data_IF_587308912541
#
_entry.id   IF_587308912541
#
_cell.length_a   1.000
_cell.length_b   1.000
_cell.length_c   1.000
_cell.angle_alpha   90.00
_cell.angle_beta   90.00
_cell.angle_gamma   90.00
#
_symmetry.space_group_name_H-M   'P 1'
#
loop_
_entity.id
_entity.type
_entity.pdbx_description
1 polymer ?
#
# COMPACT_ATOMS: atom_id res chain seq x y z
N UNK A 1 -2.55 12.53 22.39
CA UNK A 1 -2.27 10.86 22.40
C UNK A 1 -3.01 10.34 21.63
N UNK A 2 -3.00 10.31 20.49
CA UNK A 2 -3.84 9.27 19.46
C UNK A 2 -3.42 7.94 19.87
N UNK A 3 -3.64 6.75 21.27
CA UNK A 3 -3.36 5.72 21.35
C UNK A 3 -4.04 4.73 20.82
N UNK A 4 -3.62 4.28 19.58
CA UNK A 4 -4.15 2.75 19.32
C UNK A 4 -2.35 2.68 18.15
N UNK A 5 -1.80 0.93 18.55
CA UNK A 5 -1.16 0.99 17.99
C UNK A 5 -1.28 0.64 16.31
N UNK A 6 -0.44 0.92 15.79
CA UNK A 6 -0.82 0.27 14.00
C UNK A 6 -1.62 -0.89 13.95
N UNK A 7 -2.56 -0.85 13.66
CA UNK A 7 -3.47 -1.70 13.60
C UNK A 7 -3.40 -2.18 12.04
N UNK A 8 -2.57 -1.45 11.17
CA UNK A 8 -2.42 -1.04 9.98
C UNK A 8 -3.31 -0.26 8.83
N UNK A 9 -4.72 0.55 9.94
CA UNK A 9 -5.75 1.05 9.73
C UNK A 9 -5.70 2.43 9.69
N UNK A 10 -5.20 3.44 9.05
CA UNK A 10 -5.10 4.93 9.04
C UNK A 10 -6.39 5.40 9.00
N UNK A 11 -7.29 6.92 10.02
CA UNK A 11 -8.11 7.30 10.01
C UNK A 11 -8.91 7.71 8.48
N UNK A 12 -9.29 7.00 7.80
CA UNK A 12 -10.01 6.88 6.66
C UNK A 12 -11.11 8.26 6.38
N UNK A 13 -11.05 8.66 4.89
CA UNK A 13 -11.76 9.75 4.87
C UNK A 13 -13.39 9.13 5.15
N UNK A 14 -14.38 9.81 5.25
CA UNK A 14 -15.72 9.58 5.22
C UNK A 14 -16.21 8.95 3.95
N UNK A 15 -15.88 8.79 2.80
CA UNK A 15 -16.03 8.77 1.56
C UNK A 15 -15.30 7.42 0.69
N UNK A 16 -14.17 7.25 2.08
CA UNK A 16 -13.88 5.51 1.79
C UNK A 16 -14.99 4.37 2.51
N UNK A 17 -14.44 3.30 1.75
CA UNK A 17 -15.14 2.00 2.47
C UNK A 17 -14.49 1.60 3.25
N UNK A 18 -14.00 1.25 4.32
CA UNK A 18 -13.29 0.55 5.55
C UNK A 18 -13.12 -0.84 5.32
N UNK A 19 -14.18 -1.60 4.48
CA UNK A 19 -13.96 -2.82 3.86
C UNK A 19 -13.33 -3.23 2.59
N UNK A 20 -13.59 -2.02 2.41
CA UNK A 20 -12.62 -2.54 0.90
C UNK A 20 -11.54 -2.20 1.19
N UNK A 21 -10.73 -0.88 1.62
CA UNK A 21 -9.34 -0.72 2.53
C UNK A 21 -9.08 -1.57 2.96
N UNK A 22 -9.69 -2.88 3.82
CA UNK A 22 -9.20 -3.77 4.97
C UNK A 22 -9.31 -4.75 3.82
N UNK A 23 -9.88 -5.66 3.18
CA UNK A 23 -9.27 -6.31 2.02
C UNK A 23 -8.55 -6.62 1.16
N UNK A 24 -8.35 -5.17 0.90
CA UNK A 24 -7.01 -5.03 -0.12
C UNK A 24 -5.84 -4.87 0.48
N UNK A 25 -5.82 -4.19 1.90
CA UNK A 25 -4.67 -4.53 2.46
C UNK A 25 -4.31 -5.65 3.36
N UNK A 26 -5.49 -6.16 3.66
CA UNK A 26 -4.85 -7.80 4.24
C UNK A 26 -4.88 -8.70 3.04
N UNK A 27 -5.38 -8.64 1.63
CA UNK A 27 -5.09 -9.65 0.97
C UNK A 27 -3.35 -9.40 0.53
N UNK A 28 -3.16 -8.13 0.18
CA UNK A 28 -1.90 -7.92 -0.45
C UNK A 28 -0.63 -8.31 0.55
N UNK A 29 -1.24 -8.37 2.20
CA UNK A 29 0.01 -8.24 3.40
C UNK A 29 0.68 -9.85 3.51
N UNK A 30 -0.79 -10.41 3.39
CA UNK A 30 -1.02 -11.62 3.15
C UNK A 30 0.17 -12.45 1.94
N UNK A 31 -0.15 -12.47 0.55
CA UNK A 31 0.73 -12.22 -0.59
C UNK A 31 1.81 -12.42 0.16
N UNK A 32 2.54 -11.03 0.67
CA UNK A 32 3.81 -10.32 0.62
C UNK A 32 4.50 -11.21 1.47
N UNK A 33 3.99 -11.73 2.78
CA UNK A 33 4.53 -12.57 3.76
C UNK A 33 4.70 -13.83 3.30
N UNK A 34 3.72 -14.33 2.39
CA UNK A 34 3.63 -15.93 1.28
C UNK A 34 5.13 -15.80 0.27
N UNK A 35 4.81 -14.99 0.36
CA UNK A 35 6.39 -14.75 -0.99
C UNK A 35 7.30 -14.93 -0.34
N UNK A 36 7.89 -13.70 0.64
CA UNK A 36 8.93 -13.72 1.53
C UNK A 36 8.85 -14.96 2.28
N UNK A 37 8.48 -15.90 3.18
CA UNK A 37 8.29 -16.99 3.73
C UNK A 37 8.67 -18.05 2.58
N UNK A 38 8.14 -18.42 1.55
CA UNK A 38 8.94 -18.62 0.38
C UNK A 38 10.25 -18.57 0.19
N UNK A 39 10.88 -17.11 0.16
CA UNK A 39 12.46 -16.78 0.20
C UNK A 39 12.34 -16.59 -1.85
N UNK A 40 10.93 -15.92 -2.08
CA UNK A 40 10.73 -15.07 -3.25
C UNK A 40 11.29 -13.74 -3.71
N UNK A 41 11.95 -13.27 -5.02
CA UNK A 41 12.32 -11.93 -4.91
C UNK A 41 10.39 -11.43 -4.82
N UNK A 42 10.37 -10.50 -4.75
CA UNK A 42 9.36 -9.26 -4.32
C UNK A 42 9.24 -8.10 -4.63
N UNK A 43 8.61 -7.72 -5.37
CA UNK A 43 8.57 -6.13 -5.73
C UNK A 43 8.61 -4.66 -4.77
N UNK A 44 7.91 -5.79 -3.61
CA UNK A 44 7.94 -4.96 -2.55
C UNK A 44 9.08 -4.98 -1.06
N UNK A 45 9.84 -4.20 -0.50
CA UNK A 45 10.57 -4.49 0.28
C UNK A 45 10.06 -5.78 1.40
N UNK A 46 11.05 -6.69 1.05
CA UNK A 46 10.44 -7.69 2.40
C UNK A 46 10.44 -6.75 4.08
N UNK A 47 11.17 -5.92 4.30
CA UNK A 47 10.97 -5.21 5.63
C UNK A 47 9.33 -5.07 6.07
N UNK A 48 8.34 -4.90 5.07
CA UNK A 48 6.96 -4.67 4.88
C UNK A 48 6.46 -5.76 5.40
N UNK A 49 6.78 -7.08 5.64
CA UNK A 49 6.27 -8.19 6.13
C UNK A 49 6.06 -8.37 7.67
N UNK A 50 7.35 -7.61 8.09
CA UNK A 50 7.24 -7.89 9.47
C UNK A 50 6.11 -7.15 10.12
N UNK A 51 5.46 -6.56 9.89
CA UNK A 51 3.85 -6.30 10.67
C UNK A 51 3.13 -5.46 9.38
N UNK A 52 1.76 -5.45 10.13
CA UNK A 52 0.66 -4.38 9.22
C UNK A 52 1.40 -3.17 9.36
N UNK A 53 1.83 -2.50 10.41
CA UNK A 53 2.31 -1.08 10.51
C UNK A 53 4.01 -0.56 9.44
N UNK A 54 4.64 -1.84 9.60
CA UNK A 54 6.00 -1.35 8.56
C UNK A 54 4.96 -1.59 7.36
N UNK A 55 3.84 -2.56 6.95
CA UNK A 55 3.55 -2.92 5.35
C UNK A 55 2.88 -1.68 4.84
N UNK A 56 1.99 -1.17 5.83
CA UNK A 56 1.63 0.65 5.34
C UNK A 56 2.81 1.16 5.34
N UNK A 57 3.33 1.79 5.83
CA UNK A 57 4.65 2.87 5.57
C UNK A 57 5.70 2.81 4.53
N UNK A 58 6.11 1.21 3.94
CA UNK A 58 6.70 0.91 2.97
C UNK A 58 5.95 1.31 1.65
N UNK A 59 4.51 0.92 1.71
CA UNK A 59 3.84 1.12 0.59
C UNK A 59 3.12 2.83 0.44
N UNK A 60 3.03 3.29 1.54
CA UNK A 60 3.09 4.33 1.27
C UNK A 60 4.40 5.18 0.90
N UNK A 61 5.63 4.66 1.23
CA UNK A 61 7.08 4.95 0.54
C UNK A 61 6.71 4.70 -1.63
N UNK A 62 6.24 3.87 -1.71
CA UNK A 62 6.29 3.52 -3.00
C UNK A 62 5.08 3.99 -3.61
N UNK A 63 4.25 4.42 -2.97
CA UNK A 63 3.74 5.43 -3.44
C UNK A 63 3.71 6.52 -4.41
N UNK A 64 4.94 7.41 -3.59
CA UNK A 64 5.18 8.19 -3.98
C UNK A 64 6.65 7.85 -5.06
N UNK A 65 6.92 7.61 -4.24
CA UNK A 65 8.71 7.28 -4.87
C UNK A 65 8.71 6.10 -6.58
N UNK A 66 7.77 4.96 -6.76
CA UNK A 66 7.86 4.31 -7.87
C UNK A 66 6.51 4.16 -8.16
N UNK A 67 5.28 4.75 -7.92
CA UNK A 67 4.10 4.28 -7.99
C UNK A 67 3.53 3.84 -9.14
N UNK A 68 3.98 3.32 -10.23
CA UNK A 68 4.18 2.44 -11.52
C UNK A 68 4.20 0.79 -11.20
N UNK A 69 5.02 0.93 -10.17
CA UNK A 69 5.85 -0.38 -9.24
C UNK A 69 4.60 -0.99 -8.36
N UNK A 70 4.11 -0.17 -8.07
CA UNK A 70 3.07 -0.22 -6.91
C UNK A 70 1.85 -0.24 -7.41
N UNK A 71 1.36 0.11 -8.32
CA UNK A 71 0.00 -0.48 -9.04
C UNK A 71 -0.06 -1.48 -10.15
N UNK A 72 1.30 -2.01 -10.02
CA UNK A 72 1.35 -3.19 -10.83
C UNK A 72 1.79 -4.27 -9.82
N UNK A 73 2.36 -4.41 -8.78
CA UNK A 73 2.47 -5.05 -7.99
C UNK A 73 0.98 -5.20 -6.71
N UNK A 74 0.21 -4.21 -6.70
CA UNK A 74 -1.09 -4.39 -5.77
C UNK A 74 -2.02 -3.08 -6.26
N UNK A 75 -2.63 -3.20 -7.09
CA UNK A 75 -3.47 -2.12 -8.11
C UNK A 75 -4.71 -1.88 -6.73
N UNK A 76 -5.20 -2.71 -5.84
CA UNK A 76 -6.44 -2.37 -5.43
C UNK A 76 -5.97 -1.67 -4.06
N UNK A 77 -4.62 -1.73 -3.87
CA UNK A 77 -3.62 -1.34 -2.66
C UNK A 77 -3.73 0.32 -2.96
N UNK A 78 -3.25 0.03 -4.20
CA UNK A 78 -2.59 1.83 -5.11
C UNK A 78 -4.41 2.43 -5.10
N UNK A 79 -4.97 1.97 -5.37
CA UNK A 79 -6.31 2.72 -5.67
C UNK A 79 -7.08 3.08 -4.07
N UNK A 80 -6.73 2.34 -3.17
CA UNK A 80 -6.28 2.58 -1.71
C UNK A 80 -6.00 3.79 -1.34
N UNK A 81 -4.57 3.93 -1.21
CA UNK A 81 -3.80 5.28 -1.76
C UNK A 81 -3.99 6.58 -2.00
N UNK A 82 -4.35 6.03 -3.27
CA UNK A 82 -5.17 7.09 -3.79
C UNK A 82 -6.51 8.07 -3.52
N UNK A 83 -6.94 7.22 -2.98
CA UNK A 83 -8.00 7.50 -2.18
C UNK A 83 -7.75 8.43 -1.02
N UNK A 84 -6.85 7.97 -0.12
CA UNK A 84 -6.32 8.51 1.15
C UNK A 84 -5.18 9.44 0.86
N UNK A 85 -4.54 9.34 0.12
CA UNK A 85 -3.56 10.52 -0.09
C UNK A 85 -4.33 11.91 -1.06
N UNK A 86 -5.18 11.26 -1.76
CA UNK A 86 -6.13 12.14 -2.72
C UNK A 86 -5.43 12.53 -3.64
N UNK A 87 -4.33 11.33 -4.20
CA UNK A 87 -3.47 11.91 -5.07
C UNK A 87 -3.43 10.82 -6.24
N UNK A 88 -2.70 10.82 -7.34
CA UNK A 88 -2.51 10.04 -8.43
C UNK A 88 -1.52 10.10 -8.95
N UNK A 89 0.00 9.75 -8.34
CA UNK A 89 1.52 10.01 -8.76
C UNK A 89 1.48 9.33 -9.80
N UNK A 90 1.06 8.11 -10.50
CA UNK A 90 1.67 7.75 -11.68
C UNK A 90 0.66 7.94 -12.67
N UNK A 91 -0.77 8.54 -12.80
CA UNK A 91 -1.02 9.55 -13.81
C UNK A 91 0.12 10.99 -14.07
N UNK A 92 0.49 11.52 -13.05
CA UNK A 92 1.48 12.58 -13.02
C UNK A 92 2.31 12.10 -13.45
N UNK A 93 3.29 11.29 -13.02
CA UNK A 93 4.55 11.07 -13.90
C UNK A 93 4.33 10.54 -15.70
N UNK A 94 2.95 9.66 -16.02
CA UNK A 94 2.97 9.86 -17.44
C UNK A 94 2.77 11.16 -18.39
N UNK A 95 2.29 12.18 -17.35
CA UNK A 95 2.01 13.45 -17.94
C UNK A 95 3.36 14.33 -18.18
N UNK A 96 4.64 13.58 -17.37
CA UNK A 96 6.17 14.41 -17.40
C UNK A 96 6.77 13.87 -18.82
N UNK A 97 6.33 12.86 -18.87
CA UNK A 97 6.89 12.19 -20.00
C UNK A 97 6.59 11.79 -21.76
N UNK A 98 5.11 12.47 -21.46
CA UNK A 98 4.63 12.10 -22.76
C UNK A 98 4.40 13.91 -23.46
#
# INVERSE_FOLDING_TARGET
MLSGGPNGMPPLHRDMDPAAWTEAFSAAYAALCDAVDAGQETAIDPYAAESPGEFFAVLSEEFFEAPGRLRAAFPDVYRQLSGFYRQDPAEATERVTG
#
